data_IF_851775797135
#
_entry.id   IF_851775797135
#
_cell.length_a   1.000
_cell.length_b   1.000
_cell.length_c   1.000
_cell.angle_alpha   90.00
_cell.angle_beta   90.00
_cell.angle_gamma   90.00
#
_symmetry.space_group_name_H-M   'P 1'
#
loop_
_entity.id
_entity.type
_entity.pdbx_description
1 polymer ?
#
# COMPACT_ATOMS: atom_id res chain seq x y z
N UNK A 1 -1.05 -12.97 8.40
CA UNK A 1 -1.41 -13.68 9.62
C UNK A 1 -1.50 -13.00 11.11
N UNK A 2 -3.22 -12.54 11.76
CA UNK A 2 -3.76 -11.95 12.87
C UNK A 2 -2.36 -11.39 13.83
N UNK A 3 -1.78 -12.72 14.53
CA UNK A 3 -0.19 -12.27 14.89
C UNK A 3 0.53 -11.45 14.67
N UNK A 4 0.98 -11.37 13.63
CA UNK A 4 2.07 -10.44 13.07
C UNK A 4 1.29 -9.02 12.82
N UNK A 5 -0.17 -8.66 12.76
CA UNK A 5 -0.58 -7.03 12.76
C UNK A 5 -0.76 -6.79 14.61
N UNK A 6 -1.25 -7.75 15.28
CA UNK A 6 -0.83 -7.59 16.34
C UNK A 6 0.89 -6.75 16.97
N UNK A 7 1.35 -8.04 17.12
CA UNK A 7 2.79 -7.16 17.32
C UNK A 7 3.19 -5.52 16.12
N UNK A 8 2.60 -5.47 14.95
CA UNK A 8 2.85 -4.12 13.98
C UNK A 8 2.20 -3.09 15.13
N UNK A 9 1.42 -3.31 15.35
CA UNK A 9 0.27 -2.55 16.51
C UNK A 9 1.26 -2.01 17.66
N UNK A 10 1.69 -3.42 18.12
CA UNK A 10 2.20 -3.01 19.52
C UNK A 10 3.26 -2.22 19.39
N UNK A 11 4.30 -2.79 18.44
CA UNK A 11 5.24 -1.96 17.78
C UNK A 11 5.54 -0.13 17.69
N UNK A 12 4.35 -0.52 16.91
CA UNK A 12 3.96 1.45 16.51
C UNK A 12 3.75 1.78 18.00
N UNK A 13 2.86 1.52 18.41
CA UNK A 13 2.10 1.97 19.91
C UNK A 13 3.26 2.56 20.93
N UNK A 14 4.47 1.31 20.54
CA UNK A 14 5.70 1.44 21.60
C UNK A 14 6.19 2.61 21.32
N UNK A 15 6.58 2.89 19.72
CA UNK A 15 7.17 3.37 19.05
C UNK A 15 6.87 5.47 18.92
N UNK A 16 5.36 5.19 19.19
CA UNK A 16 4.53 6.53 19.28
C UNK A 16 4.83 7.30 20.73
N UNK A 17 5.13 5.73 22.15
CA UNK A 17 5.07 6.32 23.48
C UNK A 17 6.64 6.83 23.47
N UNK A 18 7.10 6.48 22.92
CA UNK A 18 8.66 6.23 22.87
C UNK A 18 9.33 7.82 22.41
N UNK A 19 8.56 8.14 21.26
CA UNK A 19 8.67 9.46 20.63
C UNK A 19 8.06 10.56 21.07
N UNK A 20 6.78 10.45 21.92
CA UNK A 20 5.64 11.42 22.61
C UNK A 20 5.78 11.32 24.05
N UNK A 21 6.85 10.72 24.84
CA UNK A 21 6.34 10.17 26.24
C UNK A 21 6.82 11.71 26.90
N UNK A 22 6.00 12.04 27.82
CA UNK A 22 6.66 13.33 28.63
C UNK A 22 6.51 12.68 29.65
N UNK A 23 7.53 13.27 30.69
CA UNK A 23 7.43 12.88 32.17
C UNK A 23 5.71 13.52 32.46
N UNK A 24 5.68 13.10 33.53
CA UNK A 24 4.22 13.00 34.52
C UNK A 24 4.55 14.47 35.14
N UNK A 25 4.16 15.49 34.53
CA UNK A 25 3.97 17.15 35.08
C UNK A 25 3.42 17.27 36.32
N UNK A 26 2.58 15.96 36.74
CA UNK A 26 1.61 16.50 38.10
C UNK A 26 2.26 15.34 38.85
N UNK A 27 2.03 15.14 40.31
CA UNK A 27 1.91 14.17 41.37
C UNK A 27 0.90 14.60 42.45
N UNK A 28 0.81 13.13 42.62
CA UNK A 28 -0.25 12.81 43.37
C UNK A 28 -0.24 12.85 44.84
N UNK A 29 -0.44 14.20 45.39
CA UNK A 29 -0.18 13.88 46.91
C UNK A 29 -0.92 13.10 47.70
N UNK A 30 -0.62 11.87 48.06
CA UNK A 30 -1.47 10.80 49.49
C UNK A 30 -2.11 12.06 51.02
N UNK A 31 -2.98 12.98 50.67
CA UNK A 31 -2.90 13.36 51.77
C UNK A 31 -4.16 14.46 51.88
N UNK A 32 -5.48 13.24 52.09
CA UNK A 32 -6.76 13.91 52.38
C UNK A 32 -7.41 13.28 53.81
N UNK A 33 -6.80 13.65 54.85
CA UNK A 33 -7.57 13.72 55.94
C UNK A 33 -8.73 14.17 55.66
N UNK A 34 -10.03 13.84 55.69
CA UNK A 34 -11.31 14.40 55.83
C UNK A 34 -11.01 16.05 56.41
N UNK A 35 -10.99 17.06 54.91
CA UNK A 35 -11.61 18.59 55.38
C UNK A 35 -13.28 18.51 56.21
N UNK A 36 -13.12 18.93 57.10
CA UNK A 36 -14.55 18.90 57.86
C UNK A 36 -14.81 20.46 57.32
N UNK A 37 -15.98 20.68 57.43
CA UNK A 37 -16.54 22.45 57.06
C UNK A 37 -15.45 23.06 58.29
N UNK A 38 -15.53 22.97 59.24
CA UNK A 38 -15.11 23.41 60.46
C UNK A 38 -13.79 23.82 60.45
N UNK A 39 -12.85 22.94 59.52
CA UNK A 39 -11.76 23.57 59.27
C UNK A 39 -11.65 24.29 58.10
N UNK A 40 -13.01 25.11 57.06
CA UNK A 40 -13.06 26.07 56.35
C UNK A 40 -12.97 27.13 56.85
N UNK A 41 -13.73 27.41 58.06
CA UNK A 41 -14.18 28.53 58.93
C UNK A 41 -13.28 28.92 59.29
N UNK A 42 -12.47 30.38 59.29
CA UNK A 42 -11.83 30.82 59.81
C UNK A 42 -11.88 31.25 61.24
N UNK A 43 -11.07 31.01 62.00
CA UNK A 43 -11.32 31.42 63.57
C UNK A 43 -11.46 33.04 63.72
N UNK A 44 -12.30 33.43 64.08
CA UNK A 44 -12.40 34.70 64.27
C UNK A 44 -13.28 34.90 65.37
N UNK A 45 -12.98 35.84 66.32
CA UNK A 45 -13.98 37.08 67.43
C UNK A 45 -14.97 37.90 66.59
N UNK A 46 -16.33 37.21 67.38
CA UNK A 46 -17.69 37.97 66.58
C UNK A 46 -18.54 38.48 67.53
N UNK A 47 -18.98 39.64 67.37
CA UNK A 47 -20.12 39.88 67.95
C UNK A 47 -21.46 39.44 67.66
N UNK A 48 -22.11 38.99 69.24
CA UNK A 48 -23.46 38.33 68.67
C UNK A 48 -24.22 39.44 69.67
N UNK A 49 -25.72 39.09 68.90
CA UNK A 49 -26.36 40.44 69.39
C UNK A 49 -28.21 39.62 69.40
N UNK A 50 -28.65 39.64 70.65
CA UNK A 50 -29.93 39.18 70.59
C UNK A 50 -30.81 39.96 71.24
N UNK A 51 -31.79 40.15 70.62
CA UNK A 51 -32.83 41.15 71.11
C UNK A 51 -34.12 40.68 71.76
N UNK A 52 -34.62 41.62 72.59
CA UNK A 52 -35.94 41.20 73.49
C UNK A 52 -36.98 40.15 72.47
N UNK A 53 -37.62 40.77 71.64
CA UNK A 53 -38.01 40.18 70.86
C UNK A 53 -37.56 38.89 70.43
N UNK A 54 -36.23 38.37 70.30
CA UNK A 54 -35.97 36.62 70.16
C UNK A 54 -35.31 36.79 68.70
N UNK A 55 -34.82 37.83 68.53
CA UNK A 55 -33.89 37.75 66.99
C UNK A 55 -32.67 38.00 67.33
N UNK A 56 -31.51 36.90 66.50
CA UNK A 56 -30.03 36.79 66.80
C UNK A 56 -29.75 36.89 65.97
N UNK A 57 -28.20 37.62 65.82
CA UNK A 57 -26.92 37.76 64.69
C UNK A 57 -25.88 37.65 65.33
N UNK A 58 -24.69 37.33 64.26
CA UNK A 58 -23.46 37.51 64.70
C UNK A 58 -23.12 38.74 63.13
N UNK A 59 -21.80 39.93 64.02
CA UNK A 59 -21.32 40.70 62.77
C UNK A 59 -19.82 40.33 63.34
N UNK A 60 -19.33 40.58 62.63
CA UNK A 60 -17.63 40.34 62.73
C UNK A 60 -16.94 41.73 63.45
N UNK A 61 -16.64 41.51 64.51
CA UNK A 61 -16.34 42.84 65.33
C UNK A 61 -15.33 43.99 64.09
N UNK A 62 -14.48 43.94 63.31
CA UNK A 62 -13.99 44.62 62.33
C UNK A 62 -15.21 45.90 61.91
N UNK A 63 -16.23 45.23 61.85
CA UNK A 63 -17.41 46.04 61.09
C UNK A 63 -18.03 47.37 62.39
N UNK A 64 -17.46 47.06 63.17
CA UNK A 64 -17.56 48.25 64.02
C UNK A 64 -16.45 49.09 64.40
N UNK A 65 -16.67 50.54 63.73
CA UNK A 65 -15.69 51.17 63.61
C UNK A 65 -14.97 52.08 65.13
N UNK A 66 -13.98 51.79 65.35
CA UNK A 66 -13.85 51.89 67.14
C UNK A 66 -13.98 53.68 67.04
N UNK A 67 -14.35 53.83 67.77
CA UNK A 67 -14.83 55.08 68.55
C UNK A 67 -14.60 55.81 70.07
N UNK A 68 -13.82 56.98 69.73
CA UNK A 68 -13.27 57.93 70.94
C UNK A 68 -14.27 57.84 72.23
N UNK A 69 -13.78 57.71 73.37
CA UNK A 69 -14.77 57.94 74.18
C UNK A 69 -15.87 59.81 74.12
N UNK A 70 -17.05 59.56 73.99
CA UNK A 70 -17.90 60.70 73.86
C UNK A 70 -18.39 61.04 72.70
N UNK A 71 -17.93 60.18 71.51
CA UNK A 71 -19.05 60.46 70.21
C UNK A 71 -20.44 59.74 70.43
N UNK A 72 -21.50 60.47 69.73
CA UNK A 72 -22.57 59.50 69.14
C UNK A 72 -22.71 58.46 68.91
N UNK A 73 -22.89 57.63 70.02
CA UNK A 73 -23.05 56.28 68.81
C UNK A 73 -23.50 55.68 67.97
N UNK A 74 -23.10 55.33 67.64
CA UNK A 74 -23.77 54.31 65.93
C UNK A 74 -24.90 53.03 66.40
N UNK A 75 -25.71 53.08 65.57
CA UNK A 75 -27.13 52.05 65.65
C UNK A 75 -26.54 50.68 65.57
N UNK A 76 -26.22 50.05 66.38
CA UNK A 76 -25.72 48.75 66.28
C UNK A 76 -26.25 46.88 65.60
N UNK A 77 -28.27 47.51 65.83
CA UNK A 77 -28.81 46.91 65.08
C UNK A 77 -30.20 47.94 65.26
N UNK A 78 -30.83 47.50 63.66
CA UNK A 78 -32.23 48.35 63.76
C UNK A 78 -33.32 47.66 64.29
N UNK A 79 -34.10 48.00 65.02
CA UNK A 79 -35.45 47.01 65.84
C UNK A 79 -36.17 47.75 65.40
N UNK A 80 -37.67 47.22 65.38
CA UNK A 80 -38.63 47.54 65.38
C UNK A 80 -39.14 48.66 66.30
N UNK A 81 -40.21 49.68 66.19
CA UNK A 81 -40.70 50.42 66.93
C UNK A 81 -40.95 49.74 68.38
N UNK A 82 -40.10 49.61 69.74
CA UNK A 82 -40.18 48.81 71.04
C UNK A 82 -39.40 47.90 71.15
N UNK A 83 -38.55 47.57 69.74
CA UNK A 83 -37.72 46.35 70.12
C UNK A 83 -35.73 46.73 70.90
N UNK A 84 -35.49 46.62 71.46
CA UNK A 84 -34.22 46.43 71.75
C UNK A 84 -33.03 45.32 72.17
N UNK A 85 -31.83 45.54 71.88
CA UNK A 85 -30.74 44.45 72.09
C UNK A 85 -30.97 44.15 73.66
N UNK A 86 -31.17 42.78 74.22
CA UNK A 86 -31.45 42.12 75.10
C UNK A 86 -30.14 41.97 76.02
N UNK A 87 -28.76 41.08 74.74
CA UNK A 87 -27.92 40.64 75.28
C UNK A 87 -26.77 40.52 74.33
N UNK A 88 -25.69 41.53 74.70
CA UNK A 88 -24.69 41.67 73.15
C UNK A 88 -23.36 40.68 74.06
N UNK A 89 -22.90 40.01 73.30
CA UNK A 89 -21.36 39.42 73.98
C UNK A 89 -20.25 39.01 72.95
N UNK A 90 -19.16 38.91 72.95
CA UNK A 90 -18.60 38.29 72.03
C UNK A 90 -17.84 36.88 71.71
N UNK A 91 -17.66 35.59 71.26
CA UNK A 91 -17.73 34.69 70.50
C UNK A 91 -16.48 34.52 69.89
N UNK A 92 -16.03 33.34 69.59
CA UNK A 92 -15.07 32.72 68.59
C UNK A 92 -16.44 32.13 67.94
N UNK A 93 -16.23 31.97 66.29
CA UNK A 93 -16.92 31.20 65.59
C UNK A 93 -17.02 29.75 66.00
N UNK A 94 -16.12 28.99 66.56
CA UNK A 94 -15.91 27.58 66.63
C UNK A 94 -16.48 27.51 67.75
N UNK A 95 -17.00 28.39 68.57
CA UNK A 95 -17.31 28.12 70.08
C UNK A 95 -19.10 27.32 69.93
N UNK A 96 -19.55 27.58 71.16
CA UNK A 96 -21.07 26.72 71.53
C UNK A 96 -21.74 28.07 72.08
N UNK A 97 -23.12 28.74 71.97
CA UNK A 97 -23.63 29.41 72.86
C UNK A 97 -24.83 28.41 73.43
N UNK A 98 -25.12 28.71 74.49
CA UNK A 98 -26.05 27.88 75.34
C UNK A 98 -27.31 28.68 75.63
N UNK A 99 -28.36 28.62 74.74
CA UNK A 99 -29.79 29.25 75.03
C UNK A 99 -30.54 28.72 75.49
N UNK A 100 -30.77 29.35 76.93
CA UNK A 100 -31.60 29.22 78.36
C UNK A 100 -32.97 29.87 77.97
N UNK A 101 -33.83 28.97 77.89
CA UNK A 101 -36.10 29.70 77.39
C UNK A 101 -36.14 29.92 79.21
N UNK A 102 -37.02 30.90 79.60
CA UNK A 102 -37.92 31.42 80.21
C UNK A 102 -38.71 29.93 81.05
N UNK A 103 -38.75 28.43 79.82
CA UNK A 103 -39.59 27.59 79.81
C UNK A 103 -38.46 26.31 80.73
N UNK A 104 -37.43 26.76 80.86
CA UNK A 104 -36.21 25.89 81.75
C UNK A 104 -35.75 24.61 80.58
N UNK A 105 -35.51 25.12 79.12
CA UNK A 105 -35.09 24.37 78.40
C UNK A 105 -33.46 24.91 77.96
N UNK A 106 -32.67 24.48 77.44
CA UNK A 106 -31.42 24.49 77.00
C UNK A 106 -30.84 24.28 75.77
N UNK A 107 -30.80 24.79 75.05
CA UNK A 107 -30.63 24.88 73.40
C UNK A 107 -28.64 24.91 73.03
N UNK A 108 -28.15 24.26 72.66
CA UNK A 108 -26.43 24.34 72.01
C UNK A 108 -26.89 25.18 70.74
N UNK A 109 -26.20 26.09 70.14
CA UNK A 109 -25.80 26.29 68.79
C UNK A 109 -24.02 26.94 68.62
N UNK A 110 -24.11 26.05 67.49
CA UNK A 110 -22.55 26.95 67.06
C UNK A 110 -22.37 27.79 66.55
N UNK A 111 -21.62 29.13 66.76
CA UNK A 111 -21.50 30.26 66.45
C UNK A 111 -21.43 30.33 65.57
N UNK A 112 -20.92 29.80 64.09
CA UNK A 112 -21.03 29.95 62.88
C UNK A 112 -22.41 29.66 62.33
N UNK A 113 -23.42 28.77 63.16
CA UNK A 113 -24.70 28.85 62.57
C UNK A 113 -25.52 29.92 62.33
N UNK A 114 -25.29 31.35 63.14
CA UNK A 114 -26.18 31.96 64.03
C UNK A 114 -25.73 32.93 62.28
N UNK A 115 -26.41 33.55 61.54
CA UNK A 115 -26.54 34.36 60.53
C UNK A 115 -25.70 35.78 60.90
N UNK A 116 -24.89 35.75 59.93
CA UNK A 116 -23.54 36.39 59.54
C UNK A 116 -24.35 38.25 58.81
N UNK A 117 -24.81 39.22 60.05
CA UNK A 117 -25.57 40.47 59.32
C UNK A 117 -24.86 41.41 59.37
N UNK A 118 -24.27 42.50 58.42
CA UNK A 118 -23.64 43.67 59.07
C UNK A 118 -24.55 44.14 59.88
N UNK A 119 -24.05 46.26 60.53
CA UNK A 119 -24.32 46.58 62.21
C UNK A 119 -25.57 46.95 61.59
N UNK A 120 -25.93 47.36 60.58
CA UNK A 120 -27.26 47.32 60.41
C UNK A 120 -28.48 46.78 59.97
N UNK A 121 -28.03 45.51 59.74
CA UNK A 121 -28.99 44.46 59.48
C UNK A 121 -29.91 43.61 60.48
N UNK A 122 -30.98 43.04 60.17
CA UNK A 122 -32.24 42.31 61.41
C UNK A 122 -31.40 40.52 61.18
N UNK A 123 -31.33 39.99 62.16
CA UNK A 123 -31.01 39.12 62.50
C UNK A 123 -32.26 38.03 61.86
N UNK A 124 -31.84 36.22 62.70
CA UNK A 124 -33.23 35.52 62.78
C UNK A 124 -33.44 35.20 63.88
N UNK A 125 -35.07 35.31 63.87
CA UNK A 125 -35.67 34.56 65.20
C UNK A 125 -35.04 33.30 65.79
N UNK A 126 -34.42 33.48 66.84
CA UNK A 126 -34.01 32.43 67.74
C UNK A 126 -34.82 30.73 67.30
N UNK A 127 -36.22 31.38 67.36
CA UNK A 127 -36.83 29.66 67.23
C UNK A 127 -37.07 29.34 66.08
N UNK A 128 -36.47 29.54 65.42
CA UNK A 128 -36.57 29.49 63.37
C UNK A 128 -34.30 28.14 63.45
N UNK A 129 -34.44 28.65 64.14
CA UNK A 129 -32.62 28.05 63.93
C UNK A 129 -32.62 26.76 65.11
N UNK A 130 -33.46 26.71 66.29
CA UNK A 130 -33.77 25.78 67.10
C UNK A 130 -34.49 24.57 67.00
N UNK A 131 -35.56 24.46 65.99
CA UNK A 131 -36.72 23.89 65.51
C UNK A 131 -36.17 22.62 64.74
N UNK A 132 -36.09 21.46 65.20
CA UNK A 132 -35.50 20.08 64.17
C UNK A 132 -36.00 19.86 63.01
N UNK A 133 -35.62 20.68 61.78
CA UNK A 133 -36.30 20.50 60.87
C UNK A 133 -35.64 19.37 60.24
N UNK A 134 -35.23 18.57 60.63
CA UNK A 134 -34.50 17.25 60.08
C UNK A 134 -34.82 16.11 60.69
N UNK A 135 -36.75 15.96 61.52
CA UNK A 135 -37.39 14.37 61.72
C UNK A 135 -38.61 15.07 61.06
N UNK A 136 -38.80 15.77 60.47
CA UNK A 136 -40.14 14.99 59.24
C UNK A 136 -39.84 13.50 58.57
N UNK A 137 -40.36 13.24 58.34
CA UNK A 137 -41.27 11.97 57.90
C UNK A 137 -40.31 12.04 56.29
N UNK A 138 -40.36 13.39 55.84
CA UNK A 138 -40.45 13.62 54.15
C UNK A 138 -38.79 13.81 54.65
N UNK A 139 -37.75 14.77 55.17
CA UNK A 139 -36.41 14.06 55.26
C UNK A 139 -36.05 12.79 55.19
N UNK A 140 -36.58 12.36 56.36
CA UNK A 140 -36.19 10.89 56.93
C UNK A 140 -36.08 9.99 55.38
N UNK A 141 -37.54 9.90 54.86
CA UNK A 141 -37.40 9.59 53.60
C UNK A 141 -35.91 9.73 52.18
N UNK A 142 -35.95 11.33 52.08
CA UNK A 142 -34.96 11.27 51.36
C UNK A 142 -34.01 11.18 51.69
N UNK A 143 -33.13 10.80 52.83
CA UNK A 143 -32.31 10.45 53.18
C UNK A 143 -31.86 9.17 52.74
N UNK A 144 -32.59 8.05 53.13
CA UNK A 144 -33.00 6.66 52.57
C UNK A 144 -33.17 6.46 51.44
N UNK A 145 -33.62 7.41 50.44
CA UNK A 145 -33.53 7.46 49.20
C UNK A 145 -32.26 7.80 48.48
N UNK A 146 -31.70 8.90 49.27
CA UNK A 146 -29.99 8.96 48.19
C UNK A 146 -29.14 8.33 49.12
N UNK A 147 -29.47 7.33 50.50
CA UNK A 147 -28.86 6.37 50.74
C UNK A 147 -28.45 5.46 49.75
N UNK A 148 -29.74 4.74 49.44
CA UNK A 148 -30.48 3.77 48.18
C UNK A 148 -29.36 4.26 46.53
N UNK A 149 -29.84 5.36 46.09
CA UNK A 149 -28.91 5.60 45.10
C UNK A 149 -27.85 5.70 45.33
N UNK A 150 -27.26 6.33 46.43
CA UNK A 150 -25.51 5.83 46.47
C UNK A 150 -25.17 4.53 46.12
N UNK A 151 -25.52 3.95 47.18
CA UNK A 151 -25.38 2.75 47.30
C UNK A 151 -25.65 1.63 46.04
N UNK A 152 -26.77 2.10 45.28
CA UNK A 152 -26.79 1.71 44.03
C UNK A 152 -25.45 2.05 42.88
N UNK A 153 -25.17 3.46 43.02
CA UNK A 153 -23.80 3.96 42.43
C UNK A 153 -22.82 3.01 43.35
N UNK A 154 -22.32 3.11 44.22
CA UNK A 154 -21.39 2.10 44.79
C UNK A 154 -21.25 0.79 44.04
N UNK A 155 -22.38 -0.11 44.33
CA UNK A 155 -22.35 -1.26 43.29
C UNK A 155 -21.99 -1.06 42.21
N UNK A 156 -22.33 -0.29 41.27
CA UNK A 156 -21.95 0.10 39.75
C UNK A 156 -20.94 -0.06 39.22
N UNK A 157 -20.11 1.14 40.38
CA UNK A 157 -18.68 1.67 40.50
C UNK A 157 -17.57 0.82 40.62
N UNK A 158 -18.16 -0.30 41.67
CA UNK A 158 -17.04 -1.91 42.16
C UNK A 158 -17.53 -2.51 40.58
N UNK A 159 -18.32 -2.77 40.17
CA UNK A 159 -18.63 -3.43 39.27
C UNK A 159 -17.56 -3.07 38.08
N UNK A 160 -18.14 -1.75 37.67
CA UNK A 160 -16.93 -1.44 36.41
C UNK A 160 -15.20 -1.29 37.01
N UNK A 161 -15.18 -1.41 38.34
CA UNK A 161 -13.52 -1.91 38.67
C UNK A 161 -13.50 -2.79 38.85
N UNK A 162 -14.34 -3.89 39.05
CA UNK A 162 -13.91 -5.08 39.06
C UNK A 162 -13.67 -6.30 37.80
N UNK A 163 -14.29 -5.50 36.63
CA UNK A 163 -14.11 -6.15 35.42
C UNK A 163 -13.92 -4.97 34.34
N UNK A 164 -12.64 -5.51 33.75
CA UNK A 164 -11.66 -4.57 32.55
C UNK A 164 -12.62 -4.31 31.59
N UNK A 165 -13.12 -5.45 30.73
CA UNK A 165 -14.09 -5.44 29.64
C UNK A 165 -15.07 -4.49 29.86
N UNK A 166 -15.66 -4.06 31.07
CA UNK A 166 -16.55 -3.01 31.40
C UNK A 166 -16.17 -1.87 31.11
N UNK A 167 -15.05 -1.66 31.70
CA UNK A 167 -13.90 -0.32 31.60
C UNK A 167 -13.68 0.27 30.06
N UNK A 168 -13.39 -0.80 29.44
CA UNK A 168 -12.91 -0.98 27.80
C UNK A 168 -14.38 -0.10 26.77
N UNK A 169 -15.60 -1.30 27.39
CA UNK A 169 -16.55 -0.33 26.83
C UNK A 169 -16.89 0.73 26.97
N UNK A 170 -16.97 1.00 27.99
CA UNK A 170 -17.41 2.48 28.65
C UNK A 170 -16.12 3.38 27.54
N UNK A 171 -15.03 3.36 27.62
CA UNK A 171 -13.84 4.22 27.15
C UNK A 171 -14.46 3.98 25.30
N UNK A 172 -15.31 2.88 24.89
CA UNK A 172 -15.03 2.87 23.33
C UNK A 172 -16.98 3.73 23.10
N UNK A 173 -17.88 3.57 23.85
CA UNK A 173 -18.68 4.11 23.80
C UNK A 173 -18.70 5.37 23.98
N UNK A 174 -17.66 6.09 25.10
CA UNK A 174 -17.72 7.39 24.83
C UNK A 174 -16.79 7.62 23.71
N UNK A 175 -15.49 7.24 23.51
CA UNK A 175 -14.97 7.96 22.07
C UNK A 175 -15.62 7.89 21.22
N UNK A 176 -16.78 7.09 20.87
CA UNK A 176 -17.73 6.99 19.81
C UNK A 176 -18.26 7.95 19.72
N UNK A 177 -18.99 8.34 20.73
CA UNK A 177 -20.23 9.31 21.38
C UNK A 177 -19.03 10.94 20.64
N UNK A 178 -17.47 11.31 21.06
CA UNK A 178 -16.70 12.07 20.79
C UNK A 178 -16.42 12.45 19.54
N UNK A 179 -16.34 10.91 18.82
CA UNK A 179 -16.14 10.78 16.81
C UNK A 179 -17.52 11.28 16.28
N UNK A 180 -18.69 11.36 17.43
CA UNK A 180 -20.18 11.68 16.08
C UNK A 180 -20.54 13.03 16.26
N UNK A 181 -19.85 13.49 17.82
CA UNK A 181 -20.40 14.84 17.91
C UNK A 181 -19.31 16.21 17.44
N UNK A 182 -18.16 15.31 17.21
CA UNK A 182 -16.58 16.25 16.74
C UNK A 182 -16.12 15.66 15.32
N UNK A 183 -16.70 14.83 14.97
CA UNK A 183 -16.10 13.94 13.69
C UNK A 183 -16.38 14.73 12.44
N UNK A 184 -15.35 15.13 11.51
CA UNK A 184 -15.30 15.90 10.47
C UNK A 184 -14.97 14.69 9.36
N UNK A 185 -15.52 15.63 8.03
CA UNK A 185 -14.93 14.44 6.68
C UNK A 185 -13.57 14.68 6.35
N UNK A 186 -12.82 13.40 6.43
CA UNK A 186 -11.15 14.15 5.35
C UNK A 186 -11.16 15.26 4.41
N UNK A 187 -10.92 16.31 4.76
CA UNK A 187 -10.96 17.65 3.64
C UNK A 187 -9.74 17.25 2.44
N UNK A 188 -8.93 16.32 2.95
CA UNK A 188 -7.59 16.19 2.09
C UNK A 188 -7.74 14.80 1.34
N UNK A 189 -7.69 14.57 0.21
CA UNK A 189 -7.52 13.20 -0.72
C UNK A 189 -6.35 12.68 -0.25
N UNK A 190 -6.02 11.70 -0.27
CA UNK A 190 -4.95 10.29 -0.52
C UNK A 190 -4.47 10.41 -1.94
N UNK A 191 -4.16 10.77 -2.88
CA UNK A 191 -3.68 10.57 -4.39
C UNK A 191 -2.73 9.38 -4.22
N UNK A 192 -2.74 8.12 -4.43
CA UNK A 192 -1.47 7.22 -4.70
C UNK A 192 0.00 8.24 -5.22
N UNK A 193 0.45 7.74 -5.17
CA UNK A 193 1.62 8.56 -5.52
C UNK A 193 2.25 9.32 -6.53
N UNK A 194 2.12 10.64 -7.26
CA UNK A 194 2.15 11.05 -8.35
C UNK A 194 3.59 10.05 -8.67
N UNK A 195 3.25 9.26 -10.08
CA UNK A 195 4.32 8.79 -10.87
C UNK A 195 5.80 9.44 -10.44
N UNK A 196 6.97 8.98 -10.05
CA UNK A 196 7.66 9.80 -9.93
C UNK A 196 8.28 9.67 -11.69
N UNK A 197 8.71 11.04 -12.20
CA UNK A 197 9.40 10.77 -13.35
C UNK A 197 10.75 9.94 -13.44
N UNK A 198 10.16 8.47 -14.51
CA UNK A 198 11.41 8.09 -14.31
C UNK A 198 12.36 8.36 -15.21
N UNK A 199 13.39 8.13 -15.90
CA UNK A 199 14.62 8.65 -16.41
C UNK A 199 14.07 7.74 -17.42
N UNK A 200 13.03 6.72 -17.56
CA UNK A 200 12.17 6.51 -19.09
C UNK A 200 11.60 7.42 -19.49
N UNK A 201 10.48 8.05 -18.92
CA UNK A 201 9.60 9.50 -20.00
C UNK A 201 10.93 10.73 -19.90
N UNK A 202 11.90 11.00 -19.81
CA UNK A 202 13.08 11.34 -20.16
C UNK A 202 13.60 11.66 -21.72
N UNK A 203 13.29 10.29 -21.83
CA UNK A 203 13.98 9.60 -23.52
C UNK A 203 12.85 9.56 -24.53
N UNK A 204 13.57 10.29 -25.50
CA UNK A 204 12.44 10.38 -26.57
C UNK A 204 12.14 8.97 -27.28
N UNK A 205 10.49 9.05 -27.62
CA UNK A 205 10.35 8.00 -28.17
C UNK A 205 10.26 7.95 -29.91
N UNK A 206 11.73 7.05 -30.60
CA UNK A 206 12.46 7.43 -31.55
C UNK A 206 12.15 5.75 -31.87
N UNK A 207 11.85 5.52 -33.25
CA UNK A 207 12.32 4.22 -34.02
C UNK A 207 14.11 4.03 -34.29
N UNK A 208 14.54 3.06 -33.73
CA UNK A 208 15.52 2.20 -34.16
C UNK A 208 15.80 1.18 -34.70
N UNK A 209 16.75 1.16 -35.30
CA UNK A 209 17.32 -0.02 -35.86
C UNK A 209 18.25 -0.46 -35.16
N UNK A 210 17.60 -2.00 -34.69
CA UNK A 210 18.29 -2.87 -33.42
C UNK A 210 19.29 -4.09 -34.68
N UNK A 211 20.28 -4.29 -34.26
CA UNK A 211 21.43 -5.28 -34.97
C UNK A 211 22.01 -6.00 -33.90
N UNK A 212 21.63 -7.81 -33.71
CA UNK A 212 22.22 -8.44 -33.43
C UNK A 212 22.91 -9.46 -34.31
N UNK A 213 24.43 -9.34 -33.46
CA UNK A 213 25.10 -10.60 -34.20
C UNK A 213 25.23 -12.01 -33.56
N UNK A 214 25.81 -12.79 -35.07
CA UNK A 214 26.25 -13.92 -34.49
C UNK A 214 27.11 -14.24 -33.08
N UNK A 215 28.21 -13.43 -33.12
CA UNK A 215 28.81 -13.62 -31.95
C UNK A 215 27.95 -12.79 -30.63
N UNK A 216 26.98 -12.51 -30.50
CA UNK A 216 26.38 -12.20 -29.36
C UNK A 216 26.41 -10.70 -29.18
N UNK A 217 26.38 -9.91 -30.03
CA UNK A 217 26.82 -8.38 -30.06
C UNK A 217 25.45 -7.57 -30.15
N UNK A 218 24.85 -6.56 -29.48
CA UNK A 218 23.99 -6.04 -29.57
C UNK A 218 24.51 -4.70 -29.73
N UNK A 219 23.98 -3.49 -30.69
CA UNK A 219 23.42 -2.47 -30.62
C UNK A 219 22.28 -1.82 -31.21
N UNK A 220 21.69 -0.78 -30.92
CA UNK A 220 21.00 0.22 -31.79
C UNK A 220 21.58 1.36 -32.46
N UNK A 221 20.87 1.75 -33.49
CA UNK A 221 21.31 3.08 -34.27
C UNK A 221 20.32 3.49 -35.00
N UNK A 222 20.33 4.91 -34.87
CA UNK A 222 19.11 5.62 -34.93
C UNK A 222 18.64 5.43 -36.60
N UNK A 223 17.25 5.74 -36.83
CA UNK A 223 16.99 4.82 -38.47
C UNK A 223 17.75 6.21 -39.74
N UNK A 224 17.75 7.51 -39.14
CA UNK A 224 18.45 8.25 -39.99
C UNK A 224 19.15 8.04 -40.21
N UNK A 225 20.23 7.22 -39.41
CA UNK A 225 22.21 7.28 -40.44
C UNK A 225 22.05 6.21 -41.33
N UNK A 226 20.94 5.03 -41.73
CA UNK A 226 20.71 4.05 -42.49
C UNK A 226 20.13 4.86 -43.50
N UNK A 227 19.90 6.10 -43.89
CA UNK A 227 19.17 6.65 -44.65
C UNK A 227 19.96 6.08 -46.40
N UNK A 228 19.06 5.88 -47.16
CA UNK A 228 19.68 5.78 -48.53
C UNK A 228 20.12 6.13 -49.02
N UNK A 229 21.01 5.15 -50.09
CA UNK A 229 21.78 5.35 -51.08
C UNK A 229 20.82 5.37 -52.32
N UNK A 230 21.14 6.10 -53.21
CA UNK A 230 20.31 6.21 -54.81
C UNK A 230 20.84 4.57 -55.47
N UNK A 231 19.72 3.84 -56.27
CA UNK A 231 20.18 2.66 -57.33
C UNK A 231 21.43 2.79 -57.41
N UNK A 232 22.38 2.13 -57.80
CA UNK A 232 24.32 2.27 -58.19
C UNK A 232 25.05 2.58 -57.29
N UNK A 233 24.74 2.86 -55.82
CA UNK A 233 25.90 3.28 -54.77
C UNK A 233 26.49 1.84 -54.39
N UNK A 234 27.65 1.29 -54.11
CA UNK A 234 28.74 0.52 -53.66
C UNK A 234 27.86 0.46 -52.15
N UNK A 235 27.61 -0.41 -51.93
CA UNK A 235 26.90 -0.67 -50.43
C UNK A 235 28.00 -0.31 -49.43
N UNK A 236 27.44 0.49 -48.27
CA UNK A 236 28.00 0.87 -47.25
C UNK A 236 28.45 -0.39 -46.44
N UNK A 237 29.60 -0.43 -45.78
CA UNK A 237 30.26 -1.10 -45.17
C UNK A 237 29.08 -1.61 -43.47
N UNK A 238 28.62 -2.17 -43.42
CA UNK A 238 27.76 -2.51 -42.51
C UNK A 238 28.50 -2.14 -40.79
N UNK A 239 28.32 -3.35 -40.10
CA UNK A 239 29.16 -3.37 -38.85
C UNK A 239 30.68 -3.79 -38.97
N UNK A 240 32.06 -3.37 -38.22
CA UNK A 240 32.90 -3.76 -38.38
C UNK A 240 32.85 -5.19 -37.45
N UNK A 241 33.12 -5.93 -37.95
CA UNK A 241 33.47 -7.53 -37.51
C UNK A 241 34.65 -7.82 -37.25
N UNK A 242 34.65 -8.71 -36.04
CA UNK A 242 35.95 -8.86 -35.73
C UNK A 242 35.94 -10.28 -36.54
N UNK A 243 37.13 -10.59 -37.03
CA UNK A 243 36.89 -11.79 -38.15
C UNK A 243 35.97 -12.56 -38.36
N UNK A 244 34.84 -12.80 -39.28
CA UNK A 244 34.16 -13.72 -39.45
C UNK A 244 33.00 -13.41 -38.79
N UNK A 245 32.49 -12.53 -37.71
CA UNK A 245 31.28 -12.37 -37.27
C UNK A 245 30.43 -11.51 -38.47
N UNK A 246 29.08 -11.81 -38.13
CA UNK A 246 27.80 -10.88 -39.07
C UNK A 246 26.54 -10.79 -38.49
N UNK A 247 25.96 -10.13 -39.21
CA UNK A 247 24.39 -9.66 -38.59
C UNK A 247 23.78 -10.76 -38.66
N UNK A 248 23.37 -11.11 -37.79
CA UNK A 248 22.24 -12.13 -37.62
C UNK A 248 20.91 -12.28 -37.83
N UNK A 249 20.54 -10.98 -36.40
CA UNK A 249 18.95 -10.07 -37.03
C UNK A 249 19.29 -8.93 -36.86
N UNK A 250 18.72 -8.23 -37.85
CA UNK A 250 18.14 -7.01 -37.62
C UNK A 250 16.63 -6.42 -37.90
N UNK A 251 16.15 -6.11 -36.42
CA UNK A 251 14.93 -5.28 -36.36
C UNK A 251 14.36 -4.18 -36.22
N UNK A 252 13.55 -3.04 -36.39
CA UNK A 252 12.81 -1.90 -36.10
C UNK A 252 12.01 -2.31 -34.42
N UNK A 253 12.31 -1.51 -33.53
CA UNK A 253 11.71 -1.03 -32.73
C UNK A 253 11.84 0.61 -31.81
N UNK A 254 11.36 0.61 -31.43
CA UNK A 254 10.84 2.20 -30.61
C UNK A 254 12.27 1.81 -29.24
N UNK A 255 12.47 2.54 -29.04
CA UNK A 255 13.66 2.99 -27.60
C UNK A 255 12.17 2.50 -26.30
N UNK A 256 11.62 2.90 -25.96
CA UNK A 256 10.52 2.45 -25.17
C UNK A 256 10.07 0.66 -25.20
N UNK A 257 10.58 0.20 -25.74
CA UNK A 257 10.03 -1.50 -26.74
C UNK A 257 10.76 -2.32 -25.87
N UNK A 258 10.62 -3.00 -25.47
CA UNK A 258 11.39 -4.67 -24.85
C UNK A 258 11.87 -4.99 -26.32
N UNK A 259 13.12 -6.03 -25.73
CA UNK A 259 13.82 -6.60 -26.42
C UNK A 259 13.14 -8.66 -25.32
N UNK A 260 12.75 -9.13 -25.61
CA UNK A 260 12.58 -10.30 -24.78
C UNK A 260 13.95 -10.95 -25.31
N UNK A 261 14.68 -11.97 -24.50
CA UNK A 261 16.07 -12.72 -24.29
C UNK A 261 15.95 -14.04 -24.16
N UNK A 262 15.46 -15.05 -25.23
CA UNK A 262 15.60 -16.58 -24.49
C UNK A 262 16.52 -17.46 -24.47
N UNK A 263 16.75 -17.91 -23.69
CA UNK A 263 17.69 -19.25 -23.60
C UNK A 263 17.63 -20.53 -23.94
N UNK A 264 18.15 -21.17 -24.43
CA UNK A 264 18.24 -22.42 -24.58
C UNK A 264 17.92 -23.45 -23.46
N UNK A 265 17.81 -23.07 -22.25
CA UNK A 265 17.10 -23.60 -20.79
C UNK A 265 16.14 -23.26 -20.21
N UNK A 266 15.42 -22.01 -21.67
CA UNK A 266 13.71 -21.78 -21.71
C UNK A 266 13.67 -20.69 -19.97
N UNK A 267 14.40 -19.64 -20.14
CA UNK A 267 14.47 -18.90 -19.51
C UNK A 267 14.40 -17.50 -20.71
N UNK A 268 13.57 -16.39 -20.29
CA UNK A 268 13.42 -15.25 -20.68
C UNK A 268 13.72 -14.17 -19.68
N UNK A 269 14.49 -13.52 -20.62
CA UNK A 269 15.61 -11.75 -19.99
C UNK A 269 14.67 -10.68 -20.90
N UNK A 270 14.75 -9.71 -20.23
CA UNK A 270 14.02 -8.44 -21.18
C UNK A 270 15.58 -7.23 -20.82
N UNK A 271 15.39 -6.69 -22.03
CA UNK A 271 16.44 -5.70 -21.92
C UNK A 271 15.74 -4.55 -23.01
N UNK A 272 15.77 -3.36 -22.19
CA UNK A 272 14.85 -2.02 -22.62
C UNK A 272 15.89 -1.65 -23.95
N UNK A 273 15.08 -1.22 -24.78
CA UNK A 273 15.89 -1.00 -26.27
C UNK A 273 16.89 0.41 -25.55
N UNK A 274 16.51 1.61 -24.92
CA UNK A 274 17.11 2.37 -24.49
C UNK A 274 18.18 2.39 -23.89
N UNK A 275 18.18 0.93 -22.86
CA UNK A 275 19.44 0.64 -22.76
C UNK A 275 20.67 -0.32 -23.59
N UNK A 276 20.22 -0.35 -24.64
CA UNK A 276 21.22 -0.80 -26.00
C UNK A 276 22.44 0.12 -26.20
N UNK A 277 23.33 -0.36 -26.32
CA UNK A 277 24.24 1.01 -26.64
C UNK A 277 24.03 1.66 -27.74
N UNK A 278 24.05 3.21 -28.05
CA UNK A 278 23.24 3.83 -29.17
C UNK A 278 25.11 4.01 -29.87
N UNK A 279 25.27 3.21 -31.12
CA UNK A 279 26.47 3.41 -32.03
C UNK A 279 26.24 3.59 -33.55
N UNK A 280 26.73 4.09 -34.02
CA UNK A 280 26.91 4.26 -35.64
C UNK A 280 26.96 3.14 -36.46
N UNK A 281 26.30 3.12 -37.60
CA UNK A 281 26.36 1.43 -38.18
C UNK A 281 27.39 1.16 -38.64
N UNK A 282 28.77 1.33 -38.29
CA UNK A 282 30.18 1.04 -38.13
C UNK A 282 30.23 0.00 -36.75
N UNK A 283 29.69 0.53 -35.73
CA UNK A 283 30.19 0.50 -34.22
C UNK A 283 29.41 -0.67 -33.98
N UNK A 284 30.37 -1.70 -32.93
CA UNK A 284 30.13 -3.11 -32.76
C UNK A 284 28.90 -2.78 -31.62
N UNK A 285 29.05 -1.82 -30.88
CA UNK A 285 27.41 -2.11 -29.45
C UNK A 285 28.58 -3.15 -28.26
N UNK A 286 27.37 -3.76 -27.42
CA UNK A 286 27.98 -4.62 -26.52
C UNK A 286 27.36 -5.97 -26.83
N UNK A 287 28.28 -6.76 -26.01
CA UNK A 287 28.03 -8.04 -26.22
C UNK A 287 26.38 -8.16 -25.19
N UNK A 288 25.55 -9.03 -25.22
CA UNK A 288 24.19 -9.58 -24.84
C UNK A 288 24.45 -10.14 -23.52
N UNK A 289 25.64 -10.81 -23.25
CA UNK A 289 25.62 -11.26 -22.24
C UNK A 289 26.20 -10.63 -21.11
N UNK A 290 27.08 -9.39 -21.37
CA UNK A 290 26.95 -8.38 -20.31
C UNK A 290 25.74 -7.25 -19.78
N UNK A 291 24.77 -7.75 -20.81
CA UNK A 291 23.24 -6.24 -20.54
C UNK A 291 22.62 -7.08 -19.44
N UNK A 292 22.75 -8.74 -19.57
CA UNK A 292 21.24 -9.67 -18.98
C UNK A 292 22.24 -10.49 -18.36
N UNK A 293 21.82 -10.93 -17.00
CA UNK A 293 22.20 -11.62 -15.86
C UNK A 293 21.52 -13.18 -16.18
N UNK A 294 22.32 -14.11 -17.20
CA UNK A 294 22.41 -15.38 -17.40
C UNK A 294 23.56 -15.86 -16.65
N UNK A 295 22.83 -17.39 -16.47
CA UNK A 295 23.02 -18.63 -15.50
C UNK A 295 24.25 -18.84 -16.30
N UNK A 296 25.06 -19.56 -15.07
CA UNK A 296 25.90 -19.92 -15.80
C UNK A 296 25.74 -21.42 -17.05
N UNK A 297 26.33 -21.49 -18.32
CA UNK A 297 26.04 -22.31 -19.13
C UNK A 297 24.64 -21.86 -19.88
N UNK A 298 24.01 -21.08 -19.28
CA UNK A 298 22.92 -20.61 -20.23
C UNK A 298 23.60 -20.00 -21.70
N UNK A 299 22.93 -20.39 -22.99
CA UNK A 299 23.00 -19.81 -24.04
C UNK A 299 21.70 -19.02 -24.83
N UNK A 300 22.12 -17.95 -25.16
CA UNK A 300 20.81 -17.19 -26.05
C UNK A 300 20.44 -17.96 -26.96
N UNK A 301 19.00 -18.50 -27.17
CA UNK A 301 18.48 -19.37 -28.23
C UNK A 301 17.98 -18.06 -29.53
N UNK A 302 16.99 -17.22 -28.65
CA UNK A 302 15.78 -16.41 -29.31
C UNK A 302 15.69 -14.96 -29.13
N UNK A 303 15.43 -14.02 -30.14
CA UNK A 303 14.81 -12.74 -29.43
C UNK A 303 13.45 -12.02 -30.23
N UNK A 304 12.67 -11.55 -29.09
CA UNK A 304 11.32 -11.24 -29.48
C UNK A 304 10.98 -9.88 -29.47
N UNK A 305 11.10 -8.37 -30.17
CA UNK A 305 10.73 -7.34 -29.71
C UNK A 305 9.56 -7.19 -29.27
N UNK A 306 9.12 -6.71 -28.20
CA UNK A 306 7.81 -6.45 -27.69
C UNK A 306 7.78 -4.69 -27.06
N UNK A 307 6.58 -4.27 -27.99
CA UNK A 307 6.49 -3.10 -27.32
C UNK A 307 5.72 -3.12 -25.98
N UNK A 308 4.31 -3.85 -26.21
CA UNK A 308 3.46 -4.01 -24.99
C UNK A 308 3.04 -5.36 -25.04
N UNK A 309 2.96 -5.62 -23.58
CA UNK A 309 2.79 -6.74 -23.16
C UNK A 309 1.51 -6.94 -22.98
N UNK A 310 0.30 -7.06 -24.30
CA UNK A 310 -0.83 -7.14 -24.55
C UNK A 310 -1.57 -8.46 -24.42
N UNK A 311 -3.08 -8.44 -24.15
CA UNK A 311 -4.13 -10.04 -24.06
C UNK A 311 -4.42 -10.45 -25.65
N UNK A 312 -4.28 -11.58 -25.86
CA UNK A 312 -4.80 -11.99 -27.17
C UNK A 312 -3.58 -11.83 -28.26
N UNK A 313 -2.51 -11.99 -27.53
CA UNK A 313 -0.81 -12.09 -28.32
C UNK A 313 0.13 -12.81 -27.52
N UNK A 314 0.83 -13.98 -28.88
CA UNK A 314 1.24 -15.05 -28.01
C UNK A 314 2.79 -14.88 -28.19
N UNK A 315 3.74 -15.52 -27.16
CA UNK A 315 4.81 -16.20 -27.81
C UNK A 315 4.85 -17.67 -27.77
N UNK A 316 5.04 -18.51 -29.19
CA UNK A 316 5.26 -19.75 -29.48
C UNK A 316 6.53 -20.06 -29.60
N UNK A 317 7.19 -21.16 -28.79
CA UNK A 317 8.29 -21.56 -28.16
C UNK A 317 8.22 -22.46 -29.20
N UNK A 318 9.67 -23.28 -29.22
CA UNK A 318 9.72 -24.25 -29.86
C UNK A 318 11.49 -25.08 -29.79
N UNK A 319 11.38 -26.14 -29.06
CA UNK A 319 12.28 -27.22 -28.45
C UNK A 319 12.90 -27.81 -29.90
N UNK A 320 14.54 -28.35 -29.69
CA UNK A 320 15.11 -29.05 -30.82
C UNK A 320 14.35 -30.33 -30.83
N UNK A 321 13.35 -31.01 -29.87
CA UNK A 321 13.16 -32.35 -28.96
C UNK A 321 11.74 -32.40 -30.01
N UNK A 322 11.12 -30.79 -30.67
CA UNK A 322 9.74 -30.81 -31.20
C UNK A 322 8.79 -30.93 -30.59
N UNK A 323 8.62 -30.29 -29.18
CA UNK A 323 8.11 -29.62 -28.35
C UNK A 323 7.70 -28.07 -28.74
N UNK A 324 6.48 -27.75 -28.64
CA UNK A 324 5.97 -26.49 -28.91
C UNK A 324 5.34 -26.11 -28.02
N UNK A 325 5.06 -25.00 -27.77
CA UNK A 325 4.41 -24.19 -26.36
C UNK A 325 3.91 -22.66 -26.86
N UNK A 326 2.70 -22.19 -26.33
CA UNK A 326 2.05 -21.48 -27.03
C UNK A 326 1.64 -20.96 -25.01
N UNK A 327 2.78 -19.13 -25.25
CA UNK A 327 2.32 -18.88 -23.88
C UNK A 327 1.92 -17.12 -23.74
N UNK A 328 0.75 -16.89 -23.47
CA UNK A 328 0.72 -15.10 -23.67
C UNK A 328 1.11 -13.97 -23.20
N UNK A 329 1.60 -13.51 -23.97
CA UNK A 329 2.41 -12.48 -24.38
C UNK A 329 2.01 -11.66 -22.60
N UNK A 330 0.83 -11.79 -21.87
CA UNK A 330 0.50 -11.13 -21.13
C UNK A 330 1.51 -11.67 -19.82
N UNK A 331 1.67 -12.42 -19.84
CA UNK A 331 2.46 -13.67 -19.15
C UNK A 331 3.78 -13.14 -18.46
N UNK A 332 4.26 -12.39 -19.16
CA UNK A 332 5.69 -11.83 -19.66
C UNK A 332 6.00 -10.28 -19.27
N UNK A 333 4.48 -9.72 -18.59
CA UNK A 333 4.36 -8.40 -18.39
C UNK A 333 5.60 -7.86 -17.10
N UNK A 334 6.05 -8.82 -16.26
CA UNK A 334 6.40 -8.04 -14.88
C UNK A 334 8.04 -8.91 -15.39
N UNK A 335 8.45 -8.05 -15.52
CA UNK A 335 10.34 -8.09 -15.67
C UNK A 335 10.97 -8.53 -14.45
N UNK A 336 11.66 -9.01 -14.36
CA UNK A 336 12.88 -9.74 -13.04
C UNK A 336 14.20 -9.35 -13.66
N UNK A 337 15.26 -8.99 -12.94
CA UNK A 337 16.71 -8.85 -13.36
C UNK A 337 17.42 -10.12 -13.20
N UNK A 338 16.86 -11.42 -12.45
CA UNK A 338 17.53 -12.61 -12.74
C UNK A 338 16.71 -13.73 -14.10
N UNK A 339 15.70 -12.90 -14.65
CA UNK A 339 14.94 -13.44 -15.51
C UNK A 339 13.85 -14.13 -15.02
N UNK A 340 12.92 -14.77 -15.69
CA UNK A 340 11.92 -15.59 -15.57
C UNK A 340 11.70 -17.05 -16.37
N UNK A 341 11.04 -18.28 -15.82
CA UNK A 341 10.67 -19.68 -16.70
C UNK A 341 9.62 -19.17 -17.64
N UNK A 342 10.19 -19.19 -19.14
CA UNK A 342 9.31 -19.05 -19.52
C UNK A 342 8.96 -20.64 -20.47
N UNK A 343 9.99 -21.23 -20.63
CA UNK A 343 9.25 -22.84 -20.77
C UNK A 343 10.06 -24.06 -19.85
N UNK A 344 9.71 -24.92 -19.33
CA UNK A 344 10.51 -25.66 -18.95
C UNK A 344 11.30 -26.79 -19.58
N UNK A 345 12.66 -26.56 -20.11
CA UNK A 345 13.04 -27.26 -20.65
C UNK A 345 13.93 -29.00 -20.14
N UNK A 346 14.36 -30.52 -20.58
CA UNK A 346 14.53 -31.32 -20.46
C UNK A 346 16.23 -31.35 -20.41
N UNK A 347 17.02 -31.96 -19.64
CA UNK A 347 18.48 -31.60 -19.72
C UNK A 347 19.22 -32.20 -21.11
N UNK A 348 18.65 -32.77 -21.78
CA UNK A 348 18.63 -33.30 -23.09
C UNK A 348 17.59 -32.57 -24.51
N UNK A 349 17.50 -31.39 -23.96
CA UNK A 349 16.25 -30.91 -24.74
C UNK A 349 17.13 -29.27 -24.87
N UNK A 350 17.00 -28.89 -25.59
CA UNK A 350 16.92 -26.95 -25.83
C UNK A 350 15.92 -26.04 -26.39
N UNK A 351 15.53 -25.28 -25.99
CA UNK A 351 15.11 -23.89 -26.58
C UNK A 351 15.36 -23.65 -28.30
N UNK A 352 14.95 -23.87 -29.15
CA UNK A 352 15.60 -23.08 -30.45
C UNK A 352 15.38 -21.82 -30.99
N UNK A 353 14.27 -22.06 -30.78
CA UNK A 353 13.32 -20.86 -31.49
C UNK A 353 12.55 -19.76 -30.61
N UNK A 354 12.16 -18.78 -30.47
CA UNK A 354 10.56 -17.90 -29.73
C UNK A 354 10.37 -17.24 -30.95
N UNK A 355 8.83 -17.14 -31.33
CA UNK A 355 8.37 -16.06 -32.25
C UNK A 355 6.64 -15.82 -31.45
N UNK A 356 6.73 -14.27 -31.75
CA UNK A 356 5.28 -13.81 -31.38
C UNK A 356 4.72 -13.98 -32.37
N UNK A 357 3.32 -14.35 -31.78
CA UNK A 357 2.10 -14.74 -32.80
C UNK A 357 0.84 -14.04 -32.34
N UNK A 358 -0.31 -13.91 -33.01
CA UNK A 358 -1.55 -13.49 -32.99
C UNK A 358 -2.45 -14.37 -32.26
N UNK A 359 -2.02 -15.98 -32.15
CA UNK A 359 -3.39 -17.01 -31.80
C UNK A 359 -3.77 -18.09 -32.87
N UNK A 360 -3.78 -17.27 -33.92
CA UNK A 360 -4.51 -17.73 -34.92
C UNK A 360 -3.46 -18.17 -35.98
N UNK A 361 -2.40 -17.98 -35.74
CA UNK A 361 -1.26 -18.07 -37.36
C UNK A 361 -0.61 -19.30 -37.50
N UNK A 362 -0.58 -19.69 -39.06
CA UNK A 362 0.11 -20.94 -39.46
C UNK A 362 1.53 -20.73 -38.85
N UNK A 363 2.15 -22.45 -38.18
CA UNK A 363 3.15 -22.27 -37.97
C UNK A 363 3.88 -23.42 -38.83
N UNK A 364 5.51 -23.52 -39.43
CA UNK A 364 6.17 -24.03 -39.73
C UNK A 364 6.99 -24.86 -39.08
N UNK A 365 7.76 -25.75 -38.77
CA UNK A 365 8.63 -26.51 -38.02
C UNK A 365 9.19 -27.21 -38.83
N UNK A 366 10.67 -27.04 -39.27
CA UNK A 366 11.50 -28.17 -40.07
C UNK A 366 12.42 -28.50 -39.19
N UNK A 367 12.74 -29.95 -39.73
CA UNK A 367 13.51 -30.50 -39.13
C UNK A 367 15.04 -31.17 -39.49
N UNK A 368 16.31 -31.18 -39.36
CA UNK A 368 17.69 -31.75 -39.40
C UNK A 368 17.44 -32.66 -40.57
N UNK A 369 16.97 -33.53 -40.56
CA UNK A 369 16.48 -34.78 -41.29
C UNK A 369 15.91 -34.36 -42.94
N UNK A 370 15.31 -33.17 -42.72
CA UNK A 370 14.63 -32.56 -43.84
C UNK A 370 13.35 -32.74 -43.98
N UNK A 371 12.51 -33.10 -42.99
CA UNK A 371 11.43 -33.02 -42.95
C UNK A 371 10.54 -31.94 -42.39
N UNK A 372 9.45 -31.46 -42.57
CA UNK A 372 8.56 -29.90 -42.44
C UNK A 372 6.88 -30.29 -42.17
N UNK A 373 6.75 -29.52 -41.17
CA UNK A 373 5.28 -29.90 -40.55
C UNK A 373 4.84 -28.70 -40.55
N UNK A 374 3.32 -28.21 -41.10
CA UNK A 374 2.75 -27.24 -41.54
C UNK A 374 1.31 -27.18 -40.71
N UNK A 375 0.84 -26.34 -39.47
CA UNK A 375 -0.19 -26.57 -38.33
C UNK A 375 -0.68 -25.48 -37.94
N UNK A 376 -1.87 -25.49 -37.73
CA UNK A 376 -2.30 -23.80 -37.76
C UNK A 376 -2.50 -24.24 -35.86
N UNK A 377 -1.84 -23.17 -35.44
CA UNK A 377 -1.20 -22.67 -34.02
C UNK A 377 -2.64 -22.63 -33.19
N UNK A 378 -3.64 -22.91 -33.55
CA UNK A 378 -5.16 -22.61 -33.06
C UNK A 378 -4.89 -24.29 -32.32
N UNK A 379 -4.09 -25.25 -33.05
CA UNK A 379 -3.91 -26.95 -32.22
C UNK A 379 -3.07 -26.67 -30.91
N UNK A 380 -2.32 -25.66 -30.55
CA UNK A 380 -1.80 -25.71 -29.67
C UNK A 380 -2.84 -24.51 -28.77
N UNK A 381 -3.01 -25.37 -27.86
CA UNK A 381 -3.31 -24.01 -26.49
C UNK A 381 -2.47 -23.82 -25.38
N UNK A 382 -2.87 -22.36 -25.34
CA UNK A 382 -2.43 -21.47 -24.46
C UNK A 382 -2.09 -22.32 -23.21
N UNK A 383 -0.55 -22.10 -22.79
CA UNK A 383 -0.68 -22.78 -21.20
C UNK A 383 -0.02 -21.63 -20.39
N UNK A 384 0.84 -22.02 -19.10
CA UNK A 384 1.53 -21.43 -18.19
C UNK A 384 2.97 -21.60 -18.23
N UNK A 385 3.85 -20.33 -18.29
CA UNK A 385 4.97 -20.10 -18.35
C UNK A 385 5.90 -21.61 -17.83
N UNK A 386 5.57 -22.25 -16.81
CA UNK A 386 6.12 -23.29 -16.37
C UNK A 386 5.66 -24.55 -17.14
N UNK A 387 4.57 -24.80 -17.69
CA UNK A 387 4.86 -26.24 -18.44
C UNK A 387 5.90 -26.36 -19.79
N UNK A 388 5.83 -27.59 -19.70
CA UNK A 388 6.86 -28.25 -20.95
C UNK A 388 6.40 -28.19 -22.44
N UNK A 389 5.03 -28.15 -22.40
CA UNK A 389 4.55 -27.42 -24.04
C UNK A 389 3.75 -29.37 -24.20
N UNK A 390 3.50 -29.04 -25.94
CA UNK A 390 2.89 -30.60 -26.89
C UNK A 390 3.79 -30.49 -27.48
N UNK A 391 3.87 -31.95 -28.24
CA UNK A 391 4.29 -32.50 -29.27
C UNK A 391 4.04 -31.26 -30.79
N UNK A 392 5.16 -30.79 -31.64
CA UNK A 392 4.54 -30.24 -32.91
C UNK A 392 5.05 -31.07 -33.95
N UNK A 393 5.97 -31.61 -33.93
CA UNK A 393 6.40 -32.64 -34.73
C UNK A 393 6.76 -34.16 -34.31
N UNK A 394 6.65 -34.96 -35.03
CA UNK A 394 7.33 -36.64 -34.56
C UNK A 394 8.16 -36.37 -35.41
N UNK A 395 9.58 -36.65 -34.51
CA UNK A 395 10.85 -37.10 -35.09
C UNK A 395 11.55 -38.14 -34.53
N UNK A 396 11.86 -38.89 -35.89
CA UNK A 396 12.73 -40.42 -36.30
C UNK A 396 13.76 -39.95 -35.36
N UNK A 397 14.39 -41.23 -34.95
CA UNK A 397 15.28 -41.11 -34.14
C UNK A 397 16.81 -40.55 -34.74
N UNK A 398 17.65 -39.48 -33.62
CA UNK A 398 18.38 -38.79 -34.01
C UNK A 398 18.04 -37.51 -34.83
N UNK A 399 16.68 -37.42 -35.70
CA UNK A 399 16.30 -35.76 -36.18
C UNK A 399 16.29 -34.87 -34.71
N UNK A 400 16.20 -34.08 -35.14
CA UNK A 400 16.32 -32.23 -34.46
C UNK A 400 15.46 -31.42 -35.19
N UNK A 401 14.63 -30.80 -34.45
CA UNK A 401 13.96 -29.50 -35.08
C UNK A 401 15.28 -28.24 -35.12
N UNK A 402 15.36 -27.29 -36.60
CA UNK A 402 15.78 -26.82 -37.19
C UNK A 402 15.43 -25.36 -37.24
N UNK A 403 14.01 -25.06 -37.31
CA UNK A 403 14.06 -23.98 -37.74
C UNK A 403 12.14 -23.79 -37.15
N UNK A 404 11.65 -23.01 -36.81
CA UNK A 404 10.20 -22.25 -36.46
C UNK A 404 9.97 -21.05 -37.13
N UNK A 405 8.71 -21.10 -38.05
CA UNK A 405 8.57 -20.35 -38.91
C UNK A 405 6.68 -20.14 -38.37
N UNK A 406 6.80 -18.63 -38.39
CA UNK A 406 5.31 -18.12 -38.69
C UNK A 406 5.23 -18.03 -40.58
N UNK A 407 4.48 -18.78 -40.58
CA UNK A 407 4.06 -18.78 -41.96
C UNK A 407 2.53 -17.91 -42.30
N UNK A 408 2.69 -17.34 -43.45
CA UNK A 408 1.41 -16.90 -44.67
C UNK A 408 1.40 -17.15 -45.72
N UNK A 409 -0.21 -17.29 -46.17
CA UNK A 409 -0.37 -17.58 -47.54
C UNK A 409 0.33 -17.12 -48.25
N UNK A 410 0.38 -17.58 -49.81
CA UNK A 410 0.85 -16.71 -50.96
C UNK A 410 2.74 -16.47 -50.36
N UNK A 411 3.38 -16.90 -49.92
CA UNK A 411 4.65 -16.97 -49.10
C UNK A 411 5.60 -18.39 -49.59
N UNK A 412 6.71 -18.22 -49.65
CA UNK A 412 7.95 -19.07 -50.23
C UNK A 412 8.32 -19.70 -49.08
N UNK A 413 8.83 -21.02 -48.77
CA UNK A 413 9.87 -21.72 -47.78
C UNK A 413 11.23 -22.02 -48.78
N UNK A 414 12.22 -21.00 -47.93
CA UNK A 414 13.71 -21.39 -48.62
C UNK A 414 14.33 -22.21 -47.45
N UNK A 415 15.08 -23.56 -48.05
CA UNK A 415 15.38 -24.37 -47.33
C UNK A 415 16.76 -24.32 -47.08
N UNK A 416 17.97 -24.46 -46.80
CA UNK A 416 19.16 -24.25 -46.74
C UNK A 416 19.96 -25.45 -45.90
N UNK A 417 20.60 -26.14 -46.72
CA UNK A 417 21.45 -27.54 -45.97
C UNK A 417 23.01 -27.11 -45.72
N UNK A 418 23.85 -28.52 -44.76
CA UNK A 418 24.74 -28.02 -45.29
C UNK A 418 25.99 -27.54 -45.68
N UNK A 419 25.58 -28.28 -46.87
CA UNK A 419 26.71 -28.34 -47.96
C UNK A 419 26.50 -27.00 -48.93
N UNK A 420 25.36 -26.30 -48.70
CA UNK A 420 25.53 -24.89 -49.06
C UNK A 420 24.58 -25.07 -50.64
N UNK A 421 23.41 -26.36 -50.19
CA UNK A 421 22.40 -26.27 -50.99
C UNK A 421 21.12 -25.67 -50.50
N UNK A 422 20.08 -24.91 -51.65
CA UNK A 422 18.78 -24.23 -51.24
C UNK A 422 17.79 -24.63 -51.97
N UNK A 423 16.63 -24.93 -51.17
CA UNK A 423 15.29 -25.00 -52.06
C UNK A 423 13.93 -24.11 -52.00
N UNK A 424 13.42 -23.46 -52.87
CA UNK A 424 12.61 -22.39 -52.57
C UNK A 424 11.58 -23.35 -53.33
N UNK A 425 9.97 -23.47 -51.80
CA UNK A 425 9.07 -24.12 -52.67
C UNK A 425 8.14 -22.97 -51.87
N UNK A 426 7.02 -23.25 -52.78
CA UNK A 426 5.78 -22.62 -52.67
C UNK A 426 4.74 -22.96 -51.07
N UNK A 427 4.65 -21.87 -50.37
CA UNK A 427 3.77 -22.81 -49.41
C UNK A 427 2.90 -23.66 -49.67
N UNK A 428 2.17 -23.67 -50.81
CA UNK A 428 1.08 -24.31 -50.72
C UNK A 428 1.18 -25.79 -51.20
N UNK A 429 1.96 -26.01 -51.34
CA UNK A 429 3.08 -27.41 -51.60
C UNK A 429 2.77 -28.33 -49.78
N UNK A 430 3.08 -27.58 -49.30
CA UNK A 430 3.09 -27.81 -47.20
C UNK A 430 1.92 -27.84 -47.08
N UNK A 431 0.84 -29.26 -47.57
CA UNK A 431 -0.39 -29.46 -46.62
C UNK A 431 -0.19 -28.88 -45.38
N UNK A 432 -1.28 -28.35 -45.07
CA UNK A 432 -1.55 -28.13 -43.51
C UNK A 432 -2.15 -29.74 -42.81
N UNK A 433 -1.35 -30.34 -42.06
CA UNK A 433 -1.42 -31.59 -41.19
C UNK A 433 -2.19 -30.83 -39.28
N UNK A 434 -2.39 -31.81 -38.55
CA UNK A 434 -2.62 -31.71 -37.10
C UNK A 434 -0.97 -32.12 -36.67
N UNK A 435 -0.74 -30.64 -35.54
CA UNK A 435 0.49 -30.98 -35.27
C UNK A 435 0.62 -32.69 -34.58
N UNK A 436 1.92 -32.43 -34.34
CA UNK A 436 2.01 -33.93 -34.03
C UNK A 436 2.22 -35.22 -34.70
N UNK A 437 2.21 -34.53 -36.14
CA UNK A 437 2.15 -35.63 -37.14
C UNK A 437 3.82 -35.65 -37.26
N UNK A 438 4.85 -36.87 -38.82
CA UNK A 438 5.74 -36.79 -39.20
C UNK A 438 6.34 -35.28 -40.12
N UNK A 439 4.90 -34.90 -40.54
CA UNK A 439 5.24 -33.99 -41.78
C UNK A 439 5.46 -34.19 -43.11
N UNK A 440 5.75 -33.82 -43.93
CA UNK A 440 6.02 -34.27 -45.19
C UNK A 440 7.79 -33.62 -45.79
N UNK A 441 7.99 -34.50 -46.83
CA UNK A 441 9.76 -34.02 -47.24
C UNK A 441 9.80 -32.54 -47.70
N UNK A 442 10.65 -32.00 -47.00
CA UNK A 442 11.25 -30.90 -46.85
C UNK A 442 12.12 -30.54 -48.43
N UNK A 443 13.47 -31.63 -47.72
CA UNK A 443 14.40 -31.75 -49.31
C UNK A 443 15.38 -32.61 -48.68
N UNK A 444 14.97 -33.68 -49.71
CA UNK A 444 16.05 -34.70 -49.40
C UNK A 444 17.98 -34.28 -48.81
N UNK A 445 17.86 -34.97 -47.64
CA UNK A 445 19.13 -34.51 -46.89
C UNK A 445 20.36 -35.63 -47.45
N UNK A 446 20.02 -36.60 -48.12
CA UNK A 446 21.16 -37.31 -48.41
C UNK A 446 22.40 -37.04 -49.78
N UNK A 447 23.65 -37.61 -49.58
CA UNK A 447 24.42 -37.64 -50.22
C UNK A 447 24.27 -35.85 -50.59
N UNK A 448 24.79 -35.80 -51.53
CA UNK A 448 24.77 -34.41 -52.14
C UNK A 448 24.58 -33.39 -51.22
N UNK A 449 23.12 -33.17 -50.61
CA UNK A 449 23.03 -31.79 -49.51
C UNK A 449 23.37 -31.45 -48.45
N UNK A 450 23.67 -32.88 -48.01
CA UNK A 450 23.76 -33.08 -46.33
C UNK A 450 22.43 -33.00 -45.48
N UNK A 451 22.72 -32.31 -44.20
CA UNK A 451 21.40 -32.32 -43.30
C UNK A 451 21.01 -30.88 -43.61
N UNK A 452 19.51 -30.60 -43.34
CA UNK A 452 18.87 -29.04 -43.41
C UNK A 452 19.51 -28.31 -41.92
N UNK A 453 20.28 -27.02 -42.29
CA UNK A 453 20.54 -26.13 -41.16
C UNK A 453 19.77 -25.21 -40.95
N UNK A 454 18.61 -24.64 -42.29
CA UNK A 454 17.85 -23.82 -41.75
C UNK A 454 16.70 -23.57 -42.36
N UNK A 455 14.97 -23.12 -42.17
CA UNK A 455 13.90 -22.98 -43.71
C UNK A 455 13.65 -21.51 -42.97
N UNK A 456 13.69 -20.59 -43.69
CA UNK A 456 12.68 -19.50 -43.36
C UNK A 456 11.49 -18.95 -44.23
N UNK A 457 10.44 -18.76 -43.68
CA UNK A 457 9.11 -18.25 -44.52
C UNK A 457 9.36 -16.57 -45.24
N UNK A 458 9.76 -16.40 -46.11
CA UNK A 458 9.34 -15.42 -46.84
C UNK A 458 7.73 -15.01 -47.68
N UNK A 459 7.45 -13.78 -47.41
CA UNK A 459 5.94 -13.35 -47.72
C UNK A 459 6.56 -12.97 -49.25
N UNK A 460 5.68 -13.61 -50.26
CA UNK A 460 5.37 -12.95 -51.99
C UNK A 460 5.40 -11.67 -51.60
N UNK A 461 6.54 -10.60 -52.78
CA UNK A 461 6.25 -9.82 -52.54
C UNK A 461 4.88 -9.35 -54.07
N UNK A 462 4.35 -8.95 -52.55
CA UNK A 462 3.05 -7.77 -53.55
C UNK A 462 3.08 -6.44 -54.40
N UNK A 463 3.62 -5.88 -55.17
CA UNK A 463 3.79 -4.84 -55.97
C UNK A 463 2.39 -3.90 -55.57
N UNK A 464 1.92 -4.09 -54.50
CA UNK A 464 0.65 -3.10 -54.21
C UNK A 464 1.09 -2.00 -53.25
N UNK A 465 1.12 -0.68 -53.53
CA UNK A 465 1.56 0.26 -52.74
C UNK A 465 0.95 0.69 -51.67
N UNK A 466 0.07 -0.13 -50.98
CA UNK A 466 -0.55 0.21 -49.93
C UNK A 466 -0.78 -1.08 -48.68
N UNK A 467 -0.27 -0.75 -47.68
CA UNK A 467 -0.51 -0.83 -46.32
C UNK A 467 0.66 -1.53 -45.70
N UNK A 468 1.04 -0.17 -45.09
CA UNK A 468 2.27 -0.20 -44.04
C UNK A 468 1.80 -1.15 -42.75
N UNK A 469 2.20 -2.16 -42.97
CA UNK A 469 2.69 -3.74 -41.55
C UNK A 469 4.25 -4.05 -41.55
N UNK A 470 4.46 -3.85 -40.45
CA UNK A 470 5.68 -4.71 -40.32
C UNK A 470 6.45 -5.51 -40.88
N UNK A 471 7.37 -5.00 -41.27
CA UNK A 471 8.75 -5.54 -41.90
C UNK A 471 9.45 -6.23 -41.66
N UNK A 472 9.66 -7.67 -40.59
CA UNK A 472 10.56 -8.58 -40.53
C UNK A 472 11.50 -8.74 -41.47
N UNK A 473 12.50 -8.26 -41.88
CA UNK A 473 13.35 -7.98 -42.43
C UNK A 473 14.63 -8.34 -42.31
N UNK A 474 14.62 -10.28 -41.69
CA UNK A 474 16.04 -10.40 -41.72
C UNK A 474 16.75 -10.96 -42.60
N UNK A 475 17.95 -10.63 -43.14
CA UNK A 475 18.92 -10.44 -44.46
C UNK A 475 18.92 -12.22 -44.57
#
# INVERSE_FOLDING_TARGET
KPKRIDQIVTDELKKIRDDHGDPRRTVLLDAVDEITVEDMIAEEDVAISITHGGYIKRTSISSYRAQHRGGRGRMGMRTKDEDFVDQLFIASTHSYVLIFTDRGRVHWLKVHEIPEVGPQGRGKAVVNLVQLQRLTGLERQKIVDELKEIKVLITDLRDILSKPKRIDQIVTDELKKIRDDHGDPRRTVLLDAVDEITVEDMIAEEDVAISITHGGYIKRTSISSYRAQHRGGRGRMGMRTKDEDFVDQLFIASTHSYVLIFTDRGRVHWLKVHEIPEVGPQGRGKAVVNLVQLQPREKIAAFAAVKEFVSGRYVLLATRKGIVKKTELSAFANPRAGGIIALSVEDDDALIEAVLTGGADEILLATKDGMAIHFSEEDVRPMGRAAYGVKGIELDTGDEVVALEVVAAGGTVLTVTANGYGKKTSLDEYRVQSRGGKGLINIKTTGRNGPVRDAHHRKGYDHSPEHGGHLDHRP
#
